data_IF_513847186452
#
_entry.id   IF_513847186452
#
_cell.length_a   1.000
_cell.length_b   1.000
_cell.length_c   1.000
_cell.angle_alpha   90.00
_cell.angle_beta   90.00
_cell.angle_gamma   90.00
#
_symmetry.space_group_name_H-M   'P 1'
#
loop_
_entity.id
_entity.type
_entity.pdbx_description
1 polymer ?
#
# COMPACT_ATOMS: atom_id res chain seq x y z
N UNK A 1 7.65 -1.11 15.36
CA UNK A 1 6.81 -1.50 14.31
C UNK A 1 6.82 -2.96 14.24
N UNK A 2 5.37 -3.54 14.25
CA UNK A 2 5.13 -4.64 14.25
C UNK A 2 5.01 -5.76 13.09
N UNK A 3 5.18 -6.56 12.68
CA UNK A 3 5.67 -7.05 11.32
C UNK A 3 5.21 -8.82 11.29
N UNK A 4 5.01 -9.20 10.21
CA UNK A 4 5.07 -10.73 9.97
C UNK A 4 6.35 -11.20 10.57
N UNK A 5 7.65 -10.68 9.76
CA UNK A 5 9.00 -11.23 10.56
C UNK A 5 9.32 -10.42 11.96
N UNK A 6 9.72 -10.97 12.34
CA UNK A 6 10.70 -10.76 13.74
C UNK A 6 11.25 -9.79 13.95
N UNK A 7 11.57 -8.82 15.37
CA UNK A 7 11.91 -7.81 14.96
C UNK A 7 13.68 -7.85 15.21
N UNK A 8 14.30 -9.36 15.48
CA UNK A 8 15.49 -9.19 15.50
C UNK A 8 15.77 -9.01 14.33
N UNK A 9 15.34 -10.04 13.46
CA UNK A 9 15.65 -10.29 11.82
C UNK A 9 15.74 -8.68 11.01
N UNK A 10 15.02 -8.23 11.60
CA UNK A 10 14.41 -6.35 10.67
C UNK A 10 15.70 -5.48 11.15
N UNK A 11 15.76 -5.92 12.57
CA UNK A 11 16.65 -4.54 12.95
C UNK A 11 18.53 -5.46 12.80
N UNK A 12 18.53 -7.01 12.86
CA UNK A 12 20.17 -7.22 12.28
C UNK A 12 20.23 -7.68 11.18
N UNK A 13 19.72 -7.54 10.06
CA UNK A 13 19.59 -7.84 8.81
C UNK A 13 19.57 -9.54 8.89
N UNK A 14 19.73 -10.37 9.48
CA UNK A 14 20.07 -11.67 9.59
C UNK A 14 18.76 -12.35 9.68
N UNK A 15 18.41 -13.11 8.48
CA UNK A 15 17.29 -14.00 8.79
C UNK A 15 17.16 -15.34 9.89
N UNK A 16 16.63 -14.95 10.85
CA UNK A 16 16.46 -17.01 11.60
C UNK A 16 15.90 -17.74 10.67
N UNK A 17 16.09 -18.72 11.28
CA UNK A 17 15.39 -20.00 10.32
C UNK A 17 13.69 -19.89 9.97
N UNK A 18 13.01 -19.50 11.00
CA UNK A 18 11.63 -18.97 11.05
C UNK A 18 10.97 -18.13 9.68
N UNK A 19 11.88 -17.03 10.08
CA UNK A 19 11.58 -15.74 8.98
C UNK A 19 12.27 -16.44 7.69
N UNK A 20 12.94 -17.06 7.49
CA UNK A 20 14.03 -17.47 6.38
C UNK A 20 12.85 -18.80 5.64
N UNK A 21 11.87 -19.15 5.91
CA UNK A 21 11.12 -20.17 5.49
C UNK A 21 9.60 -19.41 5.68
N UNK A 22 9.25 -18.55 6.16
CA UNK A 22 8.53 -17.65 5.62
C UNK A 22 8.71 -16.88 4.29
N UNK A 23 9.84 -16.84 4.00
CA UNK A 23 10.31 -15.96 2.69
C UNK A 23 10.49 -17.15 1.35
N UNK A 24 10.80 -18.75 1.89
CA UNK A 24 10.75 -19.68 0.86
C UNK A 24 9.36 -19.70 0.47
N UNK A 25 8.70 -19.41 1.62
CA UNK A 25 7.03 -20.26 1.04
C UNK A 25 6.12 -19.17 0.53
N UNK A 26 6.50 -18.14 0.29
CA UNK A 26 6.19 -16.90 -0.29
C UNK A 26 5.22 -16.25 0.61
N UNK A 27 4.85 -16.65 1.59
CA UNK A 27 4.50 -15.52 3.10
C UNK A 27 4.37 -14.08 3.04
N UNK A 28 5.80 -14.47 2.98
CA UNK A 28 6.36 -12.76 3.17
C UNK A 28 7.42 -12.54 1.67
N UNK A 29 7.67 -11.35 1.04
CA UNK A 29 8.29 -11.27 0.38
C UNK A 29 9.71 -10.50 0.42
N UNK A 30 10.81 -10.57 -0.35
CA UNK A 30 11.56 -9.31 -0.30
C UNK A 30 11.63 -7.88 -0.88
N UNK A 31 10.33 -7.84 -0.99
CA UNK A 31 9.75 -6.54 -0.96
C UNK A 31 9.28 -6.35 0.34
N UNK A 32 8.67 -6.53 1.08
CA UNK A 32 8.23 -7.01 2.34
C UNK A 32 9.29 -6.62 3.48
N UNK A 33 10.59 -7.45 3.50
CA UNK A 33 11.58 -7.24 4.01
C UNK A 33 12.16 -5.88 3.55
N UNK A 34 11.99 -5.73 2.67
CA UNK A 34 13.00 -4.12 2.64
C UNK A 34 12.59 -2.87 3.48
N UNK A 35 11.29 -3.18 2.78
CA UNK A 35 10.11 -2.02 3.24
C UNK A 35 9.84 -1.83 4.92
N UNK A 36 9.96 -3.17 5.11
CA UNK A 36 9.99 -3.22 6.65
C UNK A 36 11.22 -2.65 7.56
N UNK A 37 12.33 -3.07 7.00
CA UNK A 37 13.66 -2.62 7.77
C UNK A 37 13.91 -1.59 7.41
N UNK A 38 13.27 -0.80 6.02
CA UNK A 38 13.37 1.14 6.18
C UNK A 38 12.54 1.42 7.04
N UNK A 39 11.56 1.51 7.47
CA UNK A 39 10.47 1.64 8.75
C UNK A 39 11.07 1.15 10.34
N UNK A 40 11.52 0.25 10.16
CA UNK A 40 12.14 -0.11 11.41
C UNK A 40 13.56 0.84 12.29
N UNK A 41 14.01 1.20 10.84
CA UNK A 41 15.33 1.80 10.87
C UNK A 41 15.37 3.64 11.13
N UNK A 42 13.69 3.99 11.14
CA UNK A 42 13.75 5.04 11.53
C UNK A 42 12.73 5.27 12.94
N UNK A 43 12.01 4.03 13.54
CA UNK A 43 11.04 3.82 14.21
C UNK A 43 11.22 4.65 15.70
N UNK A 44 12.51 4.73 16.14
CA UNK A 44 13.32 6.01 16.94
C UNK A 44 13.00 7.41 17.00
N UNK A 45 12.87 7.59 15.50
CA UNK A 45 12.88 9.14 15.15
C UNK A 45 11.53 9.60 14.95
N UNK A 46 10.66 8.53 14.93
CA UNK A 46 8.98 8.79 14.73
C UNK A 46 8.48 7.46 15.58
N UNK A 47 8.40 7.91 16.99
CA UNK A 47 7.65 6.94 18.11
C UNK A 47 6.40 6.37 17.46
N UNK A 48 5.24 7.41 16.43
CA UNK A 48 4.46 6.54 16.40
C UNK A 48 4.29 5.22 15.47
N UNK A 49 5.38 5.31 14.79
CA UNK A 49 6.07 3.76 13.93
C UNK A 49 5.71 2.62 14.68
N UNK A 50 6.08 3.10 16.41
CA UNK A 50 6.43 1.68 17.19
C UNK A 50 5.21 0.67 17.25
N UNK A 51 3.92 1.71 17.03
CA UNK A 51 2.53 1.06 17.23
C UNK A 51 1.84 1.08 16.13
N UNK A 52 2.64 0.58 14.89
CA UNK A 52 1.83 0.07 13.33
C UNK A 52 2.42 -1.17 13.69
N UNK A 53 1.22 -1.93 13.03
CA UNK A 53 1.40 -3.09 11.92
C UNK A 53 1.74 -3.09 10.60
N UNK A 54 3.05 -3.68 10.36
CA UNK A 54 3.28 -3.45 8.73
C UNK A 54 2.56 -4.95 8.41
N UNK A 55 1.80 -5.13 7.32
CA UNK A 55 1.27 -6.31 6.58
C UNK A 55 2.04 -6.93 5.45
N UNK A 56 2.24 -5.99 4.60
CA UNK A 56 3.02 -5.99 3.63
C UNK A 56 3.15 -4.93 2.44
N UNK A 57 3.86 -5.04 1.54
CA UNK A 57 3.93 -3.95 0.57
C UNK A 57 3.85 -4.74 -1.32
N UNK A 58 3.31 -3.73 -2.08
CA UNK A 58 3.12 -4.24 -3.21
C UNK A 58 3.37 -3.50 -4.09
N UNK A 59 4.36 -3.35 -4.97
CA UNK A 59 4.52 -2.72 -6.18
C UNK A 59 4.10 -2.67 -7.32
N UNK A 60 3.77 -1.79 -8.38
CA UNK A 60 3.19 -1.51 -9.72
C UNK A 60 3.97 -0.70 -10.29
N UNK A 61 4.76 -0.87 -11.36
CA UNK A 61 5.79 0.27 -11.99
C UNK A 61 6.32 1.73 -10.70
N UNK A 62 5.71 3.02 -11.16
CA UNK A 62 6.31 3.96 -10.17
C UNK A 62 5.64 3.82 -8.81
N UNK A 63 4.50 2.67 -8.82
CA UNK A 63 3.68 3.41 -7.31
C UNK A 63 4.20 2.16 -6.33
N UNK A 64 4.32 2.55 -5.22
CA UNK A 64 4.47 1.18 -3.73
C UNK A 64 3.46 1.37 -2.63
N UNK A 65 2.96 0.50 -2.68
CA UNK A 65 1.93 0.05 -1.61
C UNK A 65 1.71 -0.67 -0.87
N UNK A 66 1.74 0.29 0.74
CA UNK A 66 2.08 -0.10 2.09
C UNK A 66 0.68 -1.11 2.65
N UNK A 67 0.64 -1.85 3.30
CA UNK A 67 -0.71 -2.15 3.60
C UNK A 67 -0.23 -2.53 5.39
N UNK A 68 -0.91 -1.44 5.74
CA UNK A 68 -0.48 -1.59 7.83
C UNK A 68 -2.33 -2.09 8.24
N UNK A 69 -2.22 -2.21 9.78
CA UNK A 69 -3.33 -2.51 9.90
C UNK A 69 -4.26 -1.11 10.31
N UNK A 70 -5.95 -2.08 10.20
CA UNK A 70 -6.91 -0.79 10.24
C UNK A 70 -6.18 0.45 11.95
N UNK A 71 -6.17 1.68 11.13
CA UNK A 71 -6.40 2.92 11.82
C UNK A 71 -4.86 3.10 12.16
N UNK A 72 -3.77 2.47 11.61
CA UNK A 72 -2.10 2.38 11.18
C UNK A 72 -1.78 3.63 10.62
N UNK A 73 -2.80 3.69 9.59
CA UNK A 73 -2.24 4.62 8.30
C UNK A 73 -1.96 6.29 8.74
N UNK A 74 -3.15 6.78 9.85
CA UNK A 74 -2.74 8.18 10.48
C UNK A 74 -1.03 8.55 11.39
N UNK A 75 -0.77 7.01 11.82
CA UNK A 75 0.31 7.30 12.41
C UNK A 75 1.65 7.37 11.25
N UNK A 76 2.11 6.96 10.18
CA UNK A 76 2.44 7.07 9.30
C UNK A 76 2.51 8.66 8.63
N UNK A 77 1.41 9.02 8.22
CA UNK A 77 1.18 9.93 7.62
C UNK A 77 1.01 11.75 8.18
N UNK A 78 1.24 10.90 9.63
CA UNK A 78 1.41 12.23 10.42
C UNK A 78 3.31 12.43 10.47
N UNK A 79 3.42 13.47 11.42
CA UNK A 79 5.06 14.30 11.01
C UNK A 79 4.85 14.80 9.73
N UNK A 80 4.02 15.33 9.08
CA UNK A 80 4.52 16.45 8.10
C UNK A 80 4.44 15.62 7.18
N UNK A 81 4.25 14.43 7.06
CA UNK A 81 4.89 13.39 5.85
C UNK A 81 6.02 13.52 5.53
N UNK A 82 6.91 13.28 6.52
CA UNK A 82 8.28 12.88 6.40
C UNK A 82 8.69 11.83 6.40
N UNK A 83 8.03 10.71 6.80
CA UNK A 83 7.90 8.97 6.77
C UNK A 83 7.71 9.13 5.65
N UNK A 84 6.82 9.18 4.96
CA UNK A 84 6.39 9.25 2.98
C UNK A 84 7.73 9.72 2.30
N UNK A 85 7.93 11.12 2.96
CA UNK A 85 8.87 11.50 1.91
C UNK A 85 10.66 10.68 2.01
N UNK A 86 10.47 10.24 3.29
CA UNK A 86 11.80 8.85 3.57
C UNK A 86 11.63 8.25 2.56
N UNK A 87 10.70 7.68 2.93
CA UNK A 87 9.97 6.20 1.47
C UNK A 87 10.37 6.33 0.46
N UNK A 88 9.75 7.60 -0.51
CA UNK A 88 10.25 8.23 -1.76
C UNK A 88 11.27 8.52 -2.09
N UNK A 89 12.09 9.06 -1.25
CA UNK A 89 13.65 9.28 -1.71
C UNK A 89 14.49 7.74 -1.42
N UNK A 90 14.19 6.86 -0.96
CA UNK A 90 14.50 5.08 -0.72
C UNK A 90 14.45 4.57 -1.64
N UNK A 91 12.75 4.49 -1.98
CA UNK A 91 12.70 3.66 -3.21
C UNK A 91 12.20 4.08 -4.47
N UNK A 92 12.48 5.41 -4.87
CA UNK A 92 12.19 6.23 -6.19
C UNK A 92 10.65 5.68 -6.07
N UNK A 93 9.57 5.55 -5.97
CA UNK A 93 8.52 5.65 -6.10
C UNK A 93 7.60 5.99 -5.05
N UNK A 94 6.25 6.52 -6.12
CA UNK A 94 5.26 6.88 -5.12
C UNK A 94 4.32 6.21 -4.37
N UNK A 95 4.74 6.87 -2.62
CA UNK A 95 3.99 5.68 -1.81
C UNK A 95 2.28 5.51 -1.60
N UNK A 96 2.00 4.78 -1.71
CA UNK A 96 0.07 4.84 -0.84
C UNK A 96 0.57 3.99 -0.12
N UNK A 97 -0.61 4.98 1.47
CA UNK A 97 -0.76 3.53 2.43
C UNK A 97 -2.26 2.78 2.29
N UNK A 98 -1.68 2.09 2.63
CA UNK A 98 -3.39 1.39 2.41
C UNK A 98 -3.50 0.66 4.13
N UNK A 99 -4.67 0.71 4.48
CA UNK A 99 -5.41 -0.07 5.51
C UNK A 99 -5.84 -1.45 5.22
N UNK A 100 -5.40 -2.30 6.02
CA UNK A 100 -5.64 -3.61 5.70
C UNK A 100 -7.19 -4.16 6.21
N UNK A 101 -8.00 -4.92 5.42
CA UNK A 101 -9.56 -5.32 5.98
C UNK A 101 -10.02 -4.12 5.88
N UNK A 102 -9.97 -3.09 5.58
CA UNK A 102 -10.85 -1.57 5.22
C UNK A 102 -12.67 -2.21 3.93
N UNK A 103 -13.36 -1.53 3.98
CA UNK A 103 -14.36 -1.69 3.03
C UNK A 103 -13.74 -1.10 1.55
N UNK A 104 -14.29 -1.06 0.61
CA UNK A 104 -13.80 -1.41 -0.47
C UNK A 104 -14.21 0.22 -1.24
N UNK A 105 -14.80 0.81 -0.37
CA UNK A 105 -14.79 2.63 -0.88
C UNK A 105 -13.84 3.04 0.10
N UNK A 106 -13.21 3.08 1.41
CA UNK A 106 -12.16 2.97 2.27
C UNK A 106 -10.63 2.75 1.35
N UNK A 107 -10.66 1.64 0.91
CA UNK A 107 -9.45 0.76 -0.22
C UNK A 107 -9.26 1.80 -1.11
N UNK A 108 -10.61 2.33 -1.84
CA UNK A 108 -10.00 2.98 -2.90
C UNK A 108 -10.28 4.17 -2.94
N UNK A 109 -10.54 5.16 -1.95
CA UNK A 109 -10.44 6.34 -1.37
C UNK A 109 -8.72 6.58 -1.03
N UNK A 110 -8.08 5.69 0.06
CA UNK A 110 -6.99 6.09 0.38
C UNK A 110 -5.90 5.48 -1.15
N UNK A 111 -5.81 4.68 -1.87
CA UNK A 111 -5.26 4.30 -3.34
C UNK A 111 -5.40 5.46 -4.05
N UNK A 112 -6.45 6.44 -4.52
CA UNK A 112 -6.41 7.43 -5.11
C UNK A 112 -6.16 8.78 -4.70
N UNK A 113 -5.56 8.76 -3.11
CA UNK A 113 -5.69 9.67 -2.56
C UNK A 113 -4.19 10.98 -3.45
N UNK A 114 -4.48 11.98 -3.47
CA UNK A 114 -5.21 12.65 -2.66
C UNK A 114 -6.92 13.06 -3.33
N UNK A 115 -6.69 12.33 -4.72
CA UNK A 115 -7.86 12.58 -5.73
C UNK A 115 -9.15 12.23 -5.06
N UNK A 116 -10.57 13.09 -5.43
CA UNK A 116 -11.98 12.52 -4.92
C UNK A 116 -12.32 11.19 -5.65
N UNK A 117 -12.73 11.02 -5.25
CA UNK A 117 -13.72 9.61 -5.77
C UNK A 117 -15.15 10.56 -5.84
N UNK A 118 -16.53 10.34 -7.01
CA UNK A 118 -17.18 11.37 -7.21
C UNK A 118 -18.17 9.77 -7.08
N UNK A 119 -17.85 8.74 -7.59
CA UNK A 119 -18.62 7.65 -7.75
C UNK A 119 -18.09 5.89 -8.00
N UNK A 120 -18.55 5.39 -7.61
CA UNK A 120 -18.11 3.99 -7.78
C UNK A 120 -19.40 3.16 -8.20
N UNK A 121 -19.37 2.10 -8.64
CA UNK A 121 -20.25 1.87 -9.59
C UNK A 121 -19.77 0.21 -9.90
N UNK A 122 -20.66 -0.90 -9.81
CA UNK A 122 -20.61 -1.64 -9.81
C UNK A 122 -20.88 -2.27 -11.45
N UNK A 123 -20.08 -3.16 -12.37
CA UNK A 123 -20.66 -3.08 -13.63
C UNK A 123 -20.42 -4.49 -13.28
N UNK A 124 -21.67 -4.79 -14.32
CA UNK A 124 -21.48 -6.73 -14.47
C UNK A 124 -21.62 -7.29 -15.90
N UNK A 125 -20.37 -7.61 -16.37
CA UNK A 125 -20.50 -8.07 -17.38
C UNK A 125 -21.08 -9.42 -18.51
N UNK A 126 -21.09 -9.59 -19.64
CA UNK A 126 -22.13 -10.93 -20.09
C UNK A 126 -21.08 -12.00 -20.07
N UNK A 127 -20.00 -11.91 -19.83
CA UNK A 127 -19.16 -13.14 -18.88
C UNK A 127 -19.23 -13.56 -17.86
N UNK A 128 -20.20 -13.50 -16.99
CA UNK A 128 -20.12 -12.92 -15.53
C UNK A 128 -19.16 -12.24 -14.75
N UNK A 129 -18.39 -11.83 -15.39
CA UNK A 129 -17.59 -10.76 -14.34
C UNK A 129 -17.60 -9.75 -13.75
N UNK A 130 -17.14 -8.43 -12.91
CA UNK A 130 -17.71 -7.77 -12.28
C UNK A 130 -16.10 -6.46 -12.75
N UNK A 131 -16.69 -5.61 -13.29
CA UNK A 131 -15.64 -4.55 -12.93
C UNK A 131 -16.16 -3.74 -11.96
N UNK A 132 -15.45 -3.20 -11.06
CA UNK A 132 -15.49 -1.81 -10.09
C UNK A 132 -14.90 -0.41 -10.70
N UNK A 133 -16.50 0.26 -11.60
CA UNK A 133 -15.96 1.45 -12.11
C UNK A 133 -15.70 2.70 -11.24
N UNK A 134 -14.87 3.32 -11.12
CA UNK A 134 -14.33 4.50 -10.38
C UNK A 134 -14.37 6.09 -11.19
N UNK A 135 -14.97 7.35 -10.59
CA UNK A 135 -14.95 7.97 -11.26
C UNK A 135 -14.70 9.22 -10.01
N UNK A 136 -13.17 9.51 -10.64
CA UNK A 136 -12.70 10.35 -9.90
C UNK A 136 -12.65 12.03 -10.16
N UNK A 137 -13.06 12.82 -9.80
CA UNK A 137 -12.89 14.43 -10.18
C UNK A 137 -11.60 14.83 -10.68
N UNK A 138 -12.37 15.75 -11.68
CA UNK A 138 -11.21 16.39 -12.15
C UNK A 138 -10.62 16.06 -13.83
N UNK A 139 -9.70 16.48 -14.20
CA UNK A 139 -9.22 15.83 -15.24
C UNK A 139 -8.47 15.19 -15.59
N UNK A 140 -8.15 13.95 -16.47
CA UNK A 140 -6.91 12.94 -16.59
C UNK A 140 -5.45 13.40 -16.32
N UNK A 141 -4.72 13.26 -15.36
CA UNK A 141 -3.69 14.11 -15.05
C UNK A 141 -2.28 13.06 -15.06
N UNK A 142 -1.57 13.29 -16.36
CA UNK A 142 -0.26 13.03 -16.67
C UNK A 142 0.75 12.03 -15.64
N UNK A 143 0.64 13.11 -14.76
CA UNK A 143 1.60 12.29 -13.54
C UNK A 143 0.49 10.75 -12.86
N UNK A 144 -0.91 10.72 -12.92
CA UNK A 144 -1.10 9.85 -12.25
C UNK A 144 -1.51 8.31 -13.18
N UNK A 145 -0.56 7.13 -12.59
CA UNK A 145 -0.45 5.95 -13.43
C UNK A 145 -1.64 4.93 -13.40
N UNK A 146 -2.79 5.32 -13.75
CA UNK A 146 -3.83 4.45 -13.54
C UNK A 146 -3.56 2.63 -14.05
N UNK A 147 -2.83 2.87 -14.45
CA UNK A 147 -2.45 1.34 -14.98
C UNK A 147 -1.86 0.76 -13.83
N UNK A 148 -0.97 1.19 -13.07
CA UNK A 148 -0.35 1.09 -11.50
C UNK A 148 -1.41 0.73 -10.76
N UNK A 149 -2.42 1.66 -10.22
CA UNK A 149 -3.20 1.59 -9.67
C UNK A 149 -4.35 0.38 -9.41
N UNK A 150 -4.83 -0.08 -11.22
CA UNK A 150 -5.53 -1.25 -11.10
C UNK A 150 -4.58 -2.24 -10.83
N UNK A 151 -3.48 -2.34 -11.10
CA UNK A 151 -2.88 -3.54 -10.77
C UNK A 151 -2.57 -4.16 -9.30
N UNK A 152 -2.37 -2.97 -8.44
CA UNK A 152 -2.22 -2.99 -6.71
C UNK A 152 -3.95 -3.37 -6.79
N UNK A 153 -4.90 -2.84 -6.98
CA UNK A 153 -6.56 -3.03 -6.80
C UNK A 153 -6.68 -4.57 -6.80
N UNK A 154 -5.85 -4.84 -8.35
CA UNK A 154 -6.45 -6.15 -8.45
C UNK A 154 -5.44 -7.05 -7.68
N UNK A 155 -4.22 -7.14 -7.14
CA UNK A 155 -3.70 -8.21 -6.31
C UNK A 155 -3.95 -8.12 -5.08
N UNK A 156 -4.27 -6.59 -4.26
CA UNK A 156 -4.24 -6.68 -3.38
C UNK A 156 -5.77 -6.34 -2.70
N UNK A 157 -6.74 -6.52 -3.48
CA UNK A 157 -8.27 -7.04 -3.39
C UNK A 157 -8.79 -7.72 -3.96
N UNK A 158 -8.53 -7.77 -5.07
CA UNK A 158 -8.86 -8.89 -6.38
C UNK A 158 -10.41 -7.90 -7.00
N UNK A 159 -9.89 -6.68 -7.06
CA UNK A 159 -10.83 -5.70 -7.52
C UNK A 159 -10.40 -5.47 -9.23
N UNK A 160 -11.38 -5.66 -10.12
CA UNK A 160 -10.77 -5.24 -11.48
C UNK A 160 -11.57 -3.49 -11.67
N UNK A 161 -10.71 -2.87 -11.76
CA UNK A 161 -10.68 -1.04 -11.33
C UNK A 161 -11.05 -0.93 -13.18
N UNK A 162 -12.19 -0.18 -12.90
CA UNK A 162 -12.27 0.84 -14.75
C UNK A 162 -12.19 2.11 -14.33
N UNK A 163 -11.41 3.23 -14.43
CA UNK A 163 -11.11 4.74 -14.18
C UNK A 163 -11.51 4.98 -14.86
N UNK A 164 -12.48 6.51 -14.70
CA UNK A 164 -13.04 7.44 -15.78
C UNK A 164 -12.66 8.94 -14.64
N UNK A 165 -12.80 9.66 -15.14
CA UNK A 165 -12.34 11.10 -15.19
C UNK A 165 -13.55 12.04 -15.01
N UNK A 166 -13.91 12.83 -14.25
CA UNK A 166 -15.29 13.98 -14.75
C UNK A 166 -14.33 15.31 -14.27
N UNK A 167 -15.07 16.25 -14.77
CA UNK A 167 -14.71 17.86 -14.65
C UNK A 167 -15.78 18.44 -13.56
#
# INVERSE_FOLDING_TARGET
MKAELCQFCLRSGILCSKCRAKLERGEVTRLDLEIARLLVSIEDKYPLLQDVYFHGAVEADNILAILVRRGDANKILSYGGKIIRFLEDKTGKSIRILEYNTNERKFLEDLFSPLSILTINKIWLPDGTVETRVILKGRKKSSLNVNAMREIAKRVRGITLRVEFAD
#
